data_IF_563457074978
#
_entry.id   IF_563457074978
#
_cell.length_a   1.000
_cell.length_b   1.000
_cell.length_c   1.000
_cell.angle_alpha   90.00
_cell.angle_beta   90.00
_cell.angle_gamma   90.00
#
_symmetry.space_group_name_H-M   'P 1'
#
loop_
_entity.id
_entity.type
_entity.pdbx_description
1 polymer ?
#
# COMPACT_ATOMS: atom_id res chain seq x y z
N UNK A 1 19.83 -3.19 10.41
CA UNK A 1 20.00 -2.14 10.23
C UNK A 1 18.67 -2.21 9.15
N UNK A 2 18.81 -0.71 8.76
CA UNK A 2 17.59 0.33 7.98
C UNK A 2 17.93 -0.26 6.97
N UNK A 3 16.44 -0.37 5.74
CA UNK A 3 16.78 -1.24 4.78
C UNK A 3 16.70 -0.29 3.60
N UNK A 4 16.90 0.72 3.75
CA UNK A 4 17.28 1.98 2.68
C UNK A 4 18.20 2.88 3.10
N UNK A 5 19.65 2.40 2.45
CA UNK A 5 20.97 2.48 2.88
C UNK A 5 21.42 4.07 2.28
N UNK A 6 20.66 5.07 0.90
CA UNK A 6 21.33 6.24 0.63
C UNK A 6 20.90 7.42 1.40
N UNK A 7 21.16 8.72 1.12
CA UNK A 7 21.54 9.60 2.20
C UNK A 7 20.74 10.50 0.80
N UNK A 8 19.67 10.21 -0.09
CA UNK A 8 19.03 10.89 -1.11
C UNK A 8 17.71 11.41 -0.26
N UNK A 9 17.31 12.95 -0.61
CA UNK A 9 16.17 13.49 0.09
C UNK A 9 14.72 12.32 0.53
N UNK A 10 14.78 11.41 -0.62
CA UNK A 10 13.85 10.58 -0.84
C UNK A 10 14.01 9.27 0.31
N UNK A 11 14.97 9.12 0.29
CA UNK A 11 15.45 7.76 1.56
C UNK A 11 15.60 8.54 2.49
N UNK A 12 15.87 9.80 3.04
CA UNK A 12 15.22 10.46 4.38
C UNK A 12 14.48 10.84 4.90
N UNK A 13 13.30 10.97 3.25
CA UNK A 13 11.93 11.00 4.05
C UNK A 13 11.07 9.49 4.04
N UNK A 14 11.44 8.71 3.51
CA UNK A 14 11.10 7.42 3.53
C UNK A 14 11.75 7.58 5.23
N UNK A 15 12.17 7.14 5.47
CA UNK A 15 12.99 6.70 6.73
C UNK A 15 11.95 7.33 8.31
N UNK A 16 11.79 8.62 7.48
CA UNK A 16 11.16 9.85 8.48
C UNK A 16 9.44 9.26 8.83
N UNK A 17 8.99 8.68 7.04
CA UNK A 17 7.70 8.59 7.12
C UNK A 17 7.69 6.84 8.50
N UNK A 18 8.54 5.96 8.13
CA UNK A 18 8.55 5.13 8.91
C UNK A 18 8.75 4.94 10.08
N UNK A 19 9.48 6.35 10.72
CA UNK A 19 9.69 6.23 12.04
C UNK A 19 8.31 6.64 12.66
N UNK A 20 7.58 7.72 11.90
CA UNK A 20 6.31 8.15 12.48
C UNK A 20 4.90 6.97 12.10
N UNK A 21 5.12 6.49 11.14
CA UNK A 21 3.86 5.02 10.84
C UNK A 21 4.43 4.56 12.32
N UNK A 22 5.33 3.75 13.10
CA UNK A 22 5.82 3.08 13.97
C UNK A 22 5.43 3.59 14.76
N UNK A 23 5.47 4.94 15.12
CA UNK A 23 5.13 5.40 16.38
C UNK A 23 3.68 5.99 16.54
N UNK A 24 3.23 5.59 15.36
CA UNK A 24 1.63 6.38 15.41
C UNK A 24 0.93 4.79 15.69
N UNK A 25 1.55 3.79 15.25
CA UNK A 25 0.81 2.58 15.89
C UNK A 25 1.24 1.85 16.95
N UNK A 26 2.45 2.25 17.99
CA UNK A 26 2.90 2.56 18.99
C UNK A 26 1.95 2.94 20.33
N UNK A 27 1.17 4.19 19.67
CA UNK A 27 0.65 5.35 20.47
C UNK A 27 -0.94 5.14 20.04
N UNK A 28 -1.37 4.33 19.48
CA UNK A 28 -2.50 4.38 19.00
C UNK A 28 -3.39 3.66 20.22
N UNK A 29 -4.56 5.10 19.97
CA UNK A 29 -5.40 4.21 21.62
C UNK A 29 -5.35 2.98 21.66
N UNK A 30 -6.35 2.25 22.82
CA UNK A 30 -6.70 1.47 22.72
C UNK A 30 -7.81 0.76 22.57
N UNK A 31 -9.36 1.52 22.09
CA UNK A 31 -10.02 1.28 21.14
C UNK A 31 -9.97 0.97 19.82
N UNK A 32 -9.06 1.87 19.28
CA UNK A 32 -8.57 1.51 17.91
C UNK A 32 -7.73 0.15 17.68
N UNK A 33 -6.64 -0.21 18.87
CA UNK A 33 -5.59 -1.38 18.50
C UNK A 33 -6.93 -2.44 18.87
N UNK A 34 -7.70 -2.39 19.67
CA UNK A 34 -8.70 -3.03 19.86
C UNK A 34 -9.52 -3.61 18.22
N UNK A 35 -10.11 -2.60 17.74
CA UNK A 35 -10.47 -2.79 16.27
C UNK A 35 -9.35 -3.33 15.28
N UNK A 36 -7.94 -2.79 15.18
CA UNK A 36 -7.76 -3.64 14.23
C UNK A 36 -7.25 -4.88 14.67
N UNK A 37 -7.41 -5.51 15.92
CA UNK A 37 -7.31 -7.10 16.45
C UNK A 37 -8.60 -7.58 16.03
N UNK A 38 -9.48 -7.16 16.28
CA UNK A 38 -10.81 -7.54 15.58
C UNK A 38 -10.57 -7.89 14.70
N UNK A 39 -10.28 -6.93 13.29
CA UNK A 39 -9.78 -7.33 11.87
C UNK A 39 -8.86 -8.46 11.86
N UNK A 40 -8.16 -8.59 12.39
CA UNK A 40 -6.79 -9.57 12.32
C UNK A 40 -5.80 -8.67 11.96
N UNK A 41 -5.68 -7.51 12.13
CA UNK A 41 -4.33 -6.69 11.74
C UNK A 41 -2.99 -6.06 12.72
N UNK A 42 -2.37 -6.95 11.91
CA UNK A 42 -0.56 -6.53 13.57
C UNK A 42 -0.50 -5.34 12.82
N UNK A 43 -0.42 -4.32 13.93
CA UNK A 43 0.49 -3.05 13.33
C UNK A 43 2.07 -3.10 12.72
N UNK A 44 2.79 -4.28 13.78
CA UNK A 44 3.78 -4.69 12.73
C UNK A 44 3.77 -5.22 11.40
N UNK A 45 3.14 -5.89 11.09
CA UNK A 45 2.99 -5.94 9.42
C UNK A 45 2.31 -4.90 9.06
N UNK A 46 1.74 -4.25 9.40
CA UNK A 46 0.71 -3.12 8.57
C UNK A 46 1.69 -2.10 7.99
N UNK A 47 2.69 -1.81 8.21
CA UNK A 47 3.71 -0.63 7.73
C UNK A 47 3.47 -0.14 6.54
N UNK A 48 3.07 0.66 5.92
CA UNK A 48 2.97 0.98 4.04
C UNK A 48 4.39 1.85 3.65
N UNK A 49 5.03 2.37 4.57
CA UNK A 49 6.43 2.59 3.87
C UNK A 49 7.13 2.51 2.93
N UNK A 50 7.22 0.68 2.36
CA UNK A 50 7.07 0.35 1.20
C UNK A 50 6.84 0.82 0.34
N UNK A 51 5.36 0.75 0.30
CA UNK A 51 4.33 1.38 -0.72
C UNK A 51 4.72 2.91 -0.71
N UNK A 52 4.77 3.63 0.33
CA UNK A 52 4.79 4.50 0.09
C UNK A 52 6.62 5.14 -0.74
N UNK A 53 7.10 3.96 -0.15
CA UNK A 53 8.57 4.18 -1.47
C UNK A 53 8.66 4.35 -2.35
N UNK A 54 7.74 3.18 -3.08
CA UNK A 54 7.32 3.01 -4.38
C UNK A 54 6.87 4.39 -5.12
N UNK A 55 5.89 4.69 -4.89
CA UNK A 55 5.25 6.06 -4.91
C UNK A 55 6.84 7.23 -5.13
N UNK A 56 7.29 7.34 -4.48
CA UNK A 56 8.33 8.35 -3.92
C UNK A 56 9.03 8.62 -5.30
N UNK A 57 9.35 7.17 -5.59
CA UNK A 57 10.16 6.93 -6.77
C UNK A 57 9.95 6.81 -8.16
N UNK A 58 8.61 6.53 -8.03
CA UNK A 58 7.77 6.44 -9.35
C UNK A 58 7.35 5.34 -9.85
N UNK A 59 7.49 4.15 -9.38
CA UNK A 59 7.06 2.96 -9.38
C UNK A 59 5.80 2.64 -9.46
N UNK A 60 4.82 3.49 -8.43
CA UNK A 60 3.75 3.52 -8.37
C UNK A 60 3.54 4.78 -8.35
N UNK A 61 2.07 4.35 -8.61
CA UNK A 61 0.54 5.75 -8.92
C UNK A 61 0.19 6.20 -7.77
N UNK A 62 -0.01 5.54 -7.15
CA UNK A 62 -0.76 6.22 -5.31
C UNK A 62 -0.47 4.61 -4.45
N UNK A 63 -0.46 5.33 -3.06
CA UNK A 63 -0.53 3.96 -2.32
C UNK A 63 -2.17 4.56 -1.75
N UNK A 64 -3.11 3.36 -1.53
CA UNK A 64 -4.18 3.12 -0.65
C UNK A 64 -4.39 2.97 0.35
N UNK A 65 -4.77 4.28 1.11
CA UNK A 65 -4.45 3.82 2.83
C UNK A 65 -5.96 3.15 2.96
N UNK A 66 -6.92 2.17 3.96
CA UNK A 66 -7.89 1.94 4.27
C UNK A 66 -7.63 1.44 5.61
N UNK A 67 -8.38 1.41 6.70
CA UNK A 67 -8.17 0.99 8.04
C UNK A 67 -9.58 0.99 8.16
N UNK A 68 -9.66 -0.57 8.96
CA UNK A 68 -11.09 -1.01 9.67
C UNK A 68 -12.06 0.61 10.58
N UNK A 69 -13.19 0.70 9.97
CA UNK A 69 -14.21 1.70 10.57
C UNK A 69 -14.77 0.98 12.02
N UNK A 70 -14.76 1.77 12.70
CA UNK A 70 -15.73 1.86 13.58
C UNK A 70 -17.52 1.96 12.97
N UNK A 71 -18.48 1.39 14.04
CA UNK A 71 -19.66 1.59 13.36
C UNK A 71 -19.81 2.89 14.53
N UNK A 72 -19.41 3.36 15.35
CA UNK A 72 -19.20 4.05 16.64
C UNK A 72 -19.14 5.44 16.09
N UNK A 73 -20.28 6.34 15.96
CA UNK A 73 -20.02 8.19 15.78
C UNK A 73 -19.29 8.51 16.26
N UNK A 74 -18.77 8.49 17.57
CA UNK A 74 -18.15 9.09 18.46
C UNK A 74 -16.40 8.51 18.77
N UNK A 75 -15.83 8.20 17.52
CA UNK A 75 -14.60 7.59 17.66
C UNK A 75 -14.26 8.41 16.07
N UNK A 76 -12.80 9.01 16.35
CA UNK A 76 -12.11 9.54 15.15
C UNK A 76 -11.53 8.10 14.66
N UNK A 77 -11.55 8.31 12.88
CA UNK A 77 -11.82 6.78 12.05
C UNK A 77 -10.14 6.74 12.20
N UNK A 78 -9.32 5.39 12.21
CA UNK A 78 -7.92 5.15 12.37
C UNK A 78 -7.54 5.78 10.99
N UNK A 79 -7.84 5.77 10.00
CA UNK A 79 -7.84 6.20 8.56
C UNK A 79 -7.43 7.74 8.82
N UNK A 80 -8.02 8.58 9.51
CA UNK A 80 -8.45 10.24 9.64
C UNK A 80 -6.82 9.88 10.55
N UNK A 81 -6.52 9.44 12.02
CA UNK A 81 -5.83 9.65 12.95
C UNK A 81 -4.61 9.34 12.18
N UNK A 82 -4.17 8.35 11.35
CA UNK A 82 -3.01 8.11 10.48
C UNK A 82 -2.68 9.42 9.41
N UNK A 83 -3.77 9.54 9.14
CA UNK A 83 -3.62 11.14 8.09
C UNK A 83 -3.03 11.97 8.89
N UNK A 84 -3.20 12.54 9.82
CA UNK A 84 -2.77 13.52 10.62
C UNK A 84 -1.26 13.12 11.54
N UNK A 85 -1.22 11.80 12.08
CA UNK A 85 -0.51 11.61 12.69
C UNK A 85 1.14 11.35 11.72
N UNK A 86 1.01 10.65 10.33
CA UNK A 86 1.73 10.06 9.92
C UNK A 86 1.61 11.24 8.18
N UNK A 87 1.11 11.28 7.70
CA UNK A 87 0.90 12.05 6.35
C UNK A 87 1.32 13.55 6.40
N UNK A 88 -0.09 13.89 6.94
CA UNK A 88 0.19 15.38 6.74
C UNK A 88 1.63 16.31 7.33
N UNK A 89 2.27 15.79 8.12
CA UNK A 89 3.75 16.47 8.52
C UNK A 89 4.78 16.13 7.41
N UNK A 90 4.30 15.33 6.46
CA UNK A 90 5.11 14.83 5.53
C UNK A 90 4.90 15.41 3.92
N UNK A 91 3.10 15.81 3.87
CA UNK A 91 3.36 16.37 3.00
C UNK A 91 3.74 17.21 2.04
N UNK A 92 4.43 18.48 2.64
CA UNK A 92 5.10 19.33 1.49
C UNK A 92 6.53 18.79 1.47
N UNK A 93 6.93 18.03 2.31
CA UNK A 93 8.47 17.70 2.46
C UNK A 93 8.35 16.55 1.23
N UNK A 94 7.74 15.84 1.06
CA UNK A 94 7.35 15.26 -0.24
C UNK A 94 6.99 14.94 -1.19
N UNK A 95 6.14 16.67 -1.44
CA UNK A 95 5.55 16.96 -2.70
C UNK A 95 4.53 15.97 -2.61
N UNK A 96 3.72 15.36 -2.08
CA UNK A 96 2.99 14.07 -2.08
C UNK A 96 1.76 14.90 -1.93
N UNK A 97 0.17 14.67 -3.20
CA UNK A 97 -1.26 14.60 -2.52
C UNK A 97 -1.88 13.71 -1.69
N UNK A 98 -2.77 13.54 -1.09
CA UNK A 98 -3.75 13.46 -0.28
C UNK A 98 -4.66 13.48 -0.54
N UNK A 99 -5.64 12.40 -0.75
CA UNK A 99 -7.27 12.77 -1.60
C UNK A 99 -7.68 12.13 -0.80
N UNK A 100 -8.87 12.48 -0.12
CA UNK A 100 -10.07 10.88 0.42
C UNK A 100 -11.35 10.78 -0.24
N UNK A 101 -11.43 9.47 -0.49
CA UNK A 101 -12.69 9.49 -1.24
C UNK A 101 -13.84 9.51 -0.35
N UNK A 102 -14.79 10.45 -0.92
CA UNK A 102 -15.93 10.97 0.16
C UNK A 102 -17.06 10.10 -0.63
N UNK A 103 -17.22 9.94 -1.90
CA UNK A 103 -18.08 9.27 -2.18
C UNK A 103 -18.66 8.08 -2.25
N UNK A 104 -19.52 7.28 -1.91
CA UNK A 104 -19.71 5.92 -2.70
C UNK A 104 -18.97 5.65 -3.72
N UNK A 105 -17.81 4.50 -3.70
CA UNK A 105 -16.85 4.08 -4.72
C UNK A 105 -16.67 2.70 -4.13
N UNK A 106 -17.37 1.93 -4.96
CA UNK A 106 -16.47 0.61 -4.21
C UNK A 106 -16.08 -0.23 -6.07
N UNK A 107 -15.02 -1.54 -5.31
CA UNK A 107 -15.35 -2.32 -6.15
C UNK A 107 -15.68 -3.71 -6.18
N UNK A 108 -15.25 -4.71 -6.96
CA UNK A 108 -16.11 -6.18 -6.73
C UNK A 108 -15.81 -6.30 -5.00
N UNK A 109 -14.42 -6.47 -5.00
CA UNK A 109 -13.68 -6.66 -3.24
C UNK A 109 -13.75 -5.83 -2.55
N UNK A 110 -13.95 -4.24 -2.20
CA UNK A 110 -14.01 -3.12 -1.60
C UNK A 110 -14.33 -2.39 -1.58
N UNK A 111 -14.90 -1.47 -0.59
CA UNK A 111 -15.80 -0.11 -0.36
C UNK A 111 -14.40 0.55 -0.28
N UNK A 112 -14.09 1.92 -1.41
CA UNK A 112 -13.33 3.15 -1.52
C UNK A 112 -13.59 4.18 -0.80
N UNK A 113 -14.85 4.21 -0.27
CA UNK A 113 -15.28 5.20 0.57
C UNK A 113 -14.44 5.77 1.97
N UNK A 114 -13.69 6.74 2.15
CA UNK A 114 -13.28 6.86 2.85
C UNK A 114 -11.71 6.09 3.36
N UNK A 115 -11.61 5.64 2.27
CA UNK A 115 -10.05 5.66 2.20
C UNK A 115 -9.60 6.48 1.79
N UNK A 116 -7.99 6.62 1.78
CA UNK A 116 -6.92 7.67 1.21
C UNK A 116 -6.22 7.61 0.41
N UNK A 117 -6.06 8.30 -0.33
CA UNK A 117 -5.00 8.09 -2.24
C UNK A 117 -4.03 9.35 -1.86
N UNK A 118 -2.66 8.61 -1.97
CA UNK A 118 -1.39 9.10 -1.55
C UNK A 118 -0.41 9.47 -2.94
N UNK A 119 -0.38 10.45 -3.12
CA UNK A 119 -0.06 10.30 -4.98
C UNK A 119 1.38 11.23 -5.21
N UNK A 120 2.52 11.52 -6.05
CA UNK A 120 2.75 12.40 -6.48
C UNK A 120 2.53 12.69 -7.79
N UNK A 121 1.11 13.67 -8.16
CA UNK A 121 0.37 14.01 -9.23
C UNK A 121 0.35 13.08 -10.30
N UNK A 122 -0.91 11.99 -9.67
CA UNK A 122 -0.91 11.04 -11.03
C UNK A 122 -2.35 11.13 -11.41
N UNK A 123 -1.93 11.04 -12.90
CA UNK A 123 -3.49 11.18 -13.85
C UNK A 123 -3.98 10.12 -13.98
N UNK A 124 -3.50 8.86 -13.58
CA UNK A 124 -4.55 7.83 -13.26
C UNK A 124 -5.63 8.01 -11.47
N UNK A 125 -4.50 8.78 -10.59
CA UNK A 125 -5.53 8.76 -9.75
C UNK A 125 -6.22 9.67 -10.14
N UNK A 126 -6.33 11.24 -11.16
CA UNK A 126 -7.39 11.79 -11.19
C UNK A 126 -8.26 11.50 -11.98
N UNK A 127 -8.27 10.51 -12.71
CA UNK A 127 -9.31 9.49 -13.94
C UNK A 127 -10.22 9.13 -12.55
N UNK A 128 -9.26 8.56 -11.66
CA UNK A 128 -10.48 8.01 -10.59
C UNK A 128 -11.03 8.72 -9.41
N UNK A 129 -10.96 10.14 -9.35
CA UNK A 129 -11.35 11.03 -8.54
C UNK A 129 -12.17 12.05 -9.69
N UNK A 130 -12.02 11.99 -10.50
CA UNK A 130 -12.91 13.16 -11.74
C UNK A 130 -14.28 11.91 -12.05
N UNK A 131 -14.25 10.38 -11.91
CA UNK A 131 -15.05 9.39 -12.44
C UNK A 131 -16.47 9.99 -11.58
N UNK A 132 -17.51 9.72 -12.19
CA UNK A 132 -18.80 9.66 -11.23
C UNK A 132 -19.41 8.37 -10.71
N UNK A 133 -18.98 7.53 -11.58
CA UNK A 133 -19.57 6.22 -11.28
C UNK A 133 -19.14 5.61 -9.76
N UNK A 134 -20.20 4.94 -9.38
CA UNK A 134 -20.14 4.62 -8.24
C UNK A 134 -19.06 2.90 -7.84
N UNK A 135 -18.63 2.61 -8.85
CA UNK A 135 -17.97 1.14 -9.47
C UNK A 135 -17.02 1.59 -9.96
N UNK A 136 -15.66 1.01 -9.87
CA UNK A 136 -14.68 0.74 -10.16
C UNK A 136 -13.95 -0.62 -10.93
N UNK A 137 -13.87 -1.34 -11.41
CA UNK A 137 -13.33 -2.53 -12.26
C UNK A 137 -12.26 -2.86 -11.41
N UNK A 138 -11.64 -4.45 -10.69
CA UNK A 138 -10.56 -4.33 -10.39
C UNK A 138 -9.57 -4.06 -11.11
N UNK A 139 -9.49 -4.30 -12.53
CA UNK A 139 -8.33 -4.08 -13.57
C UNK A 139 -8.16 -2.64 -13.41
N UNK A 140 -9.26 -1.79 -13.26
CA UNK A 140 -8.01 -0.38 -13.35
C UNK A 140 -7.84 0.13 -12.04
N UNK A 141 -8.34 -0.56 -11.19
CA UNK A 141 -7.38 -0.38 -9.30
C UNK A 141 -6.47 -0.88 -9.44
N UNK A 142 -6.22 -2.60 -9.67
CA UNK A 142 -5.16 -3.13 -9.83
C UNK A 142 -3.89 -2.51 -11.07
N UNK A 143 -4.36 -1.48 -12.31
CA UNK A 143 -3.26 -0.51 -12.91
C UNK A 143 -3.12 0.59 -11.51
N UNK A 144 -4.23 1.27 -11.07
CA UNK A 144 -4.08 2.31 -9.87
C UNK A 144 -2.89 1.96 -8.87
N UNK A 145 -2.89 0.98 -8.35
CA UNK A 145 -1.67 0.25 -7.65
C UNK A 145 -1.19 -0.23 -7.76
N UNK A 146 -0.56 -0.56 -9.42
CA UNK A 146 0.74 -0.85 -9.92
C UNK A 146 0.56 -2.79 -9.40
N UNK A 147 -0.44 -3.17 -9.70
CA UNK A 147 -0.57 -4.92 -8.93
C UNK A 147 -0.50 -5.56 -10.40
N UNK A 148 0.32 -6.19 -10.84
CA UNK A 148 0.88 -6.61 -12.11
C UNK A 148 -0.29 -8.50 -12.14
N UNK A 149 -0.85 -8.47 -11.34
CA UNK A 149 -1.82 -10.01 -10.59
C UNK A 149 -3.22 -9.40 -10.52
N UNK A 150 -4.06 -10.47 -10.92
CA UNK A 150 -5.22 -10.82 -10.96
C UNK A 150 -6.01 -11.71 -9.41
N UNK A 151 -6.93 -11.15 -8.57
CA UNK A 151 -7.64 -12.47 -7.90
C UNK A 151 -8.68 -13.35 -8.69
N UNK A 152 -8.80 -14.46 -8.05
CA UNK A 152 -9.45 -15.78 -8.82
C UNK A 152 -10.79 -14.97 -9.23
N UNK A 153 -11.03 -15.34 -10.29
CA UNK A 153 -12.65 -14.79 -10.90
C UNK A 153 -13.90 -16.24 -10.51
N UNK A 154 -13.18 -17.48 -10.26
CA UNK A 154 -14.04 -18.10 -9.58
C UNK A 154 -13.35 -19.56 -8.87
N UNK A 155 -14.48 -20.17 -8.38
CA UNK A 155 -13.76 -21.37 -7.08
C UNK A 155 -12.24 -21.93 -7.74
N UNK A 156 -12.10 -22.35 -8.70
CA UNK A 156 -11.51 -23.11 -9.67
C UNK A 156 -9.90 -22.91 -9.55
N UNK A 157 -9.75 -21.56 -9.60
CA UNK A 157 -8.62 -20.43 -9.64
C UNK A 157 -8.16 -20.17 -8.65
N UNK A 158 -9.00 -20.61 -7.23
CA UNK A 158 -8.03 -20.46 -5.64
C UNK A 158 -7.15 -21.07 -6.02
N UNK A 159 -7.52 -22.45 -6.90
CA UNK A 159 -6.40 -23.09 -6.40
C UNK A 159 -4.50 -22.84 -7.50
N UNK A 160 -4.73 -22.07 -8.05
CA UNK A 160 -3.99 -21.96 -9.12
C UNK A 160 -3.17 -20.06 -8.69
N UNK A 161 -4.13 -19.81 -7.39
CA UNK A 161 -3.27 -18.28 -7.02
C UNK A 161 -2.30 -18.74 -6.35
N UNK A 162 -1.13 -17.59 -6.35
CA UNK A 162 0.25 -17.34 -6.00
C UNK A 162 -0.46 -16.02 -4.73
N UNK A 163 0.54 -16.00 -3.62
CA UNK A 163 0.74 -14.59 -3.20
C UNK A 163 2.16 -14.34 -3.10
N UNK A 164 2.60 -12.87 -3.86
CA UNK A 164 3.67 -12.25 -4.08
C UNK A 164 3.91 -11.86 -3.30
N UNK A 165 5.35 -11.31 -2.74
CA UNK A 165 5.64 -10.72 -1.55
C UNK A 165 7.14 -9.60 -1.89
N UNK A 166 7.18 -8.39 -2.21
CA UNK A 166 8.12 -7.91 -2.27
C UNK A 166 9.03 -7.10 -1.16
N UNK A 167 10.57 -7.91 -0.65
CA UNK A 167 10.60 -7.29 0.77
C UNK A 167 11.94 -6.80 0.93
N UNK A 168 12.60 -6.37 1.65
CA UNK A 168 13.99 -5.37 1.53
C UNK A 168 15.04 -6.63 2.54
N UNK A 169 15.94 -6.58 1.93
CA UNK A 169 17.45 -7.55 2.36
C UNK A 169 18.09 -6.65 2.86
N UNK A 170 18.95 -7.25 3.93
CA UNK A 170 19.15 -8.40 5.00
C UNK A 170 17.82 -8.29 5.65
N UNK A 171 16.85 -7.08 5.78
CA UNK A 171 16.06 -7.55 7.44
C UNK A 171 14.88 -8.08 6.65
N UNK A 172 14.50 -8.44 5.83
CA UNK A 172 13.70 -9.60 5.22
C UNK A 172 12.02 -8.27 5.94
N UNK A 173 12.15 -7.53 5.56
CA UNK A 173 10.76 -6.58 6.35
C UNK A 173 10.11 -6.70 4.59
N UNK A 174 9.17 -6.97 4.64
CA UNK A 174 8.10 -7.11 3.71
C UNK A 174 7.15 -5.86 3.69
N UNK A 175 7.65 -5.02 1.96
CA UNK A 175 7.38 -4.33 1.49
C UNK A 175 6.26 -3.92 0.79
N UNK A 176 5.05 -5.11 -0.03
CA UNK A 176 4.02 -4.73 -0.80
C UNK A 176 3.77 -6.83 -0.65
N UNK A 177 2.69 -6.55 -0.62
CA UNK A 177 1.72 -8.10 -1.26
C UNK A 177 0.70 -7.76 -1.98
N UNK A 178 0.74 -9.14 -3.04
CA UNK A 178 -0.64 -8.93 -3.82
C UNK A 178 -0.71 -10.38 -4.03
N UNK A 179 -1.87 -10.81 -4.73
CA UNK A 179 -2.51 -12.07 -5.76
C UNK A 179 -1.61 -12.19 -6.78
N UNK A 180 -1.51 -12.92 -7.70
CA UNK A 180 -1.14 -13.66 -9.14
C UNK A 180 -1.49 -14.70 -9.25
N UNK A 181 -1.95 -14.59 -11.04
CA UNK A 181 -2.23 -16.67 -11.11
C UNK A 181 -0.66 -16.99 -11.31
N UNK A 182 -0.74 -18.57 -11.17
CA UNK A 182 0.44 -19.25 -11.65
C UNK A 182 0.86 -18.56 -13.21
N UNK A 183 -0.18 -18.70 -13.87
CA UNK A 183 0.39 -18.18 -15.71
C UNK A 183 0.35 -16.95 -15.60
N UNK A 184 0.25 -15.94 -14.38
CA UNK A 184 1.19 -14.37 -14.50
C UNK A 184 2.59 -14.28 -13.92
N UNK A 185 3.21 -15.04 -13.23
CA UNK A 185 4.06 -15.14 -12.85
C UNK A 185 5.17 -14.58 -13.80
N UNK A 186 5.65 -14.57 -14.88
CA UNK A 186 6.48 -14.00 -15.70
C UNK A 186 6.18 -12.83 -15.54
N UNK A 187 5.19 -12.27 -15.96
CA UNK A 187 5.10 -10.50 -15.89
C UNK A 187 4.64 -9.88 -14.21
N UNK A 188 5.10 -10.95 -13.40
CA UNK A 188 5.16 -10.32 -11.88
C UNK A 188 6.56 -10.33 -11.57
N UNK A 189 7.33 -11.35 -12.34
CA UNK A 189 9.60 -11.49 -12.21
C UNK A 189 9.42 -10.16 -13.57
N UNK A 190 8.85 -9.64 -14.09
CA UNK A 190 9.20 -8.63 -15.26
C UNK A 190 8.90 -7.39 -13.98
N UNK A 191 7.73 -6.93 -13.36
CA UNK A 191 7.42 -5.94 -12.78
C UNK A 191 8.26 -6.10 -11.19
N UNK A 192 8.63 -6.99 -10.80
CA UNK A 192 10.00 -7.15 -9.89
C UNK A 192 11.45 -6.36 -10.10
N UNK A 193 11.64 -6.96 -11.44
CA UNK A 193 12.82 -6.65 -12.20
C UNK A 193 13.17 -5.07 -12.10
N UNK A 194 12.14 -4.60 -12.76
CA UNK A 194 12.02 -3.24 -12.48
C UNK A 194 11.79 -2.22 -11.15
N UNK A 195 11.24 -2.73 -10.18
CA UNK A 195 11.11 -2.38 -8.85
C UNK A 195 12.72 -2.54 -8.73
N UNK A 196 13.22 -3.76 -8.53
CA UNK A 196 14.59 -3.93 -7.76
C UNK A 196 15.12 -3.30 -8.39
N UNK A 197 15.40 -2.81 -9.24
CA UNK A 197 16.62 -1.65 -10.19
C UNK A 197 16.33 -0.37 -9.42
N UNK A 198 14.92 0.35 -9.61
CA UNK A 198 15.20 1.47 -9.49
C UNK A 198 14.76 1.74 -8.03
N UNK A 199 15.11 0.40 -7.03
CA UNK A 199 14.89 0.65 -5.69
C UNK A 199 16.16 0.67 -5.29
N UNK A 200 17.12 -0.29 -5.79
CA UNK A 200 18.86 0.38 -5.92
C UNK A 200 19.01 1.33 -5.94
N UNK A 201 18.85 2.01 -7.28
CA UNK A 201 19.62 2.95 -8.19
C UNK A 201 19.25 4.35 -7.00
N UNK A 202 17.66 4.25 -6.48
CA UNK A 202 17.10 5.43 -5.85
C UNK A 202 17.53 5.48 -4.19
N UNK A 203 17.23 4.56 -3.79
CA UNK A 203 17.06 3.97 -2.24
C UNK A 203 17.96 2.94 -1.51
N UNK A 204 19.62 2.94 -2.55
CA UNK A 204 20.10 1.73 -2.36
C UNK A 204 19.66 0.77 -1.46
N UNK A 205 18.33 0.31 -1.29
CA UNK A 205 17.97 -0.97 -0.74
C UNK A 205 17.66 -1.99 -2.27
N UNK A 206 17.97 -3.16 -1.26
CA UNK A 206 17.58 -4.46 -2.39
C UNK A 206 16.45 -5.17 -1.72
N UNK A 207 15.97 -5.12 -3.06
CA UNK A 207 14.69 -6.12 -2.77
C UNK A 207 15.04 -7.79 -3.59
N UNK A 208 14.19 -8.28 -2.48
CA UNK A 208 13.86 -9.89 -2.91
C UNK A 208 12.72 -10.08 -3.38
N UNK A 209 12.71 -11.36 -4.03
CA UNK A 209 10.87 -12.12 -4.23
C UNK A 209 10.69 -13.27 -3.23
N UNK A 210 9.56 -13.32 -3.37
CA UNK A 210 8.95 -14.44 -2.45
C UNK A 210 7.83 -14.90 -3.41
N UNK A 211 7.67 -15.95 -3.92
CA UNK A 211 6.25 -16.26 -4.62
C UNK A 211 6.02 -18.11 -3.53
N UNK A 212 4.36 -17.29 -3.21
CA UNK A 212 4.28 -18.94 -2.05
C UNK A 212 2.64 -19.32 -2.84
N UNK A 213 2.11 -20.26 -3.16
CA UNK A 213 0.66 -20.76 -3.05
C UNK A 213 0.39 -20.81 -1.50
N UNK A 214 -0.74 -20.09 -1.10
CA UNK A 214 -1.58 -20.49 -0.36
C UNK A 214 -1.71 -22.24 0.33
N UNK A 215 -1.42 -22.22 1.43
CA UNK A 215 -1.52 -23.56 2.05
C UNK A 215 -2.94 -23.45 2.32
N UNK A 216 -3.66 -24.43 1.02
CA UNK A 216 -5.26 -24.48 1.39
C UNK A 216 -5.80 -25.72 2.12
#
# INVERSE_FOLDING_TARGET
>A
MHPIAADTHEAQVIREYRDREVAFFDNLPTEQRTLLRAHHIDPADSLLYGELAFVLVGLKPCVLIDFPRDSSPSTSSITHLYRQAVLDPLKEKCGICINEIHRPLASDEMELKGCLLVHKSSSLVQQLLDQQDEQVSETSLARLLDYPGRLPQSSDEISTMCEVVYYATPSNVVLTTFAAQQDELDQVKTHFERYKEQCHTQLGMELGLLVRRPDI
#
